data_IF_993828484915
#
_entry.id   IF_993828484915
#
_cell.length_a   1.000
_cell.length_b   1.000
_cell.length_c   1.000
_cell.angle_alpha   90.00
_cell.angle_beta   90.00
_cell.angle_gamma   90.00
#
_symmetry.space_group_name_H-M   'P 1'
#
loop_
_entity.id
_entity.type
_entity.pdbx_description
1 polymer ?
#
# COMPACT_ATOMS: atom_id res chain seq x y z
N UNK A 1 28.30 -1.95 5.51
CA UNK A 1 27.40 -1.95 3.85
C UNK A 1 26.95 -3.10 3.20
N UNK A 2 26.36 -3.90 3.75
CA UNK A 2 25.67 -4.27 3.13
C UNK A 2 24.39 -4.30 2.55
N UNK A 3 25.33 -4.40 1.26
CA UNK A 3 23.69 -4.22 -0.15
C UNK A 3 22.96 -5.11 -0.22
N UNK A 4 22.25 -4.75 0.77
CA UNK A 4 21.09 -5.97 0.93
C UNK A 4 19.81 -5.39 -0.54
N UNK A 5 20.26 -6.29 -1.63
CA UNK A 5 19.19 -6.46 -2.70
C UNK A 5 17.96 -6.46 -2.49
N UNK A 6 17.41 -7.04 -1.55
CA UNK A 6 15.89 -6.95 -0.89
C UNK A 6 15.32 -5.85 -0.10
N UNK A 7 16.17 -5.57 0.13
CA UNK A 7 15.62 -3.56 0.75
C UNK A 7 15.10 -3.01 -1.04
N UNK A 8 16.49 -3.33 -1.97
CA UNK A 8 16.65 -1.95 -3.25
C UNK A 8 15.59 -2.68 -3.50
N UNK A 9 14.97 -4.09 -3.51
CA UNK A 9 14.12 -4.49 -4.12
C UNK A 9 12.93 -4.33 -3.32
N UNK A 10 12.31 -4.17 -2.37
CA UNK A 10 11.24 -3.60 -1.76
C UNK A 10 10.97 -2.34 -2.03
N UNK A 11 12.01 -1.88 -2.05
CA UNK A 11 12.31 -0.15 -2.14
C UNK A 11 11.66 0.41 -3.91
N UNK A 12 11.86 -0.75 -4.62
CA UNK A 12 11.69 -0.65 -5.96
C UNK A 12 10.72 0.00 -6.41
N UNK A 13 10.29 1.39 -7.46
CA UNK A 13 9.23 1.55 -7.71
C UNK A 13 8.39 0.84 -8.28
N UNK A 14 8.79 -0.25 -9.02
CA UNK A 14 8.44 -1.11 -9.61
C UNK A 14 7.64 -2.34 -8.75
N UNK A 15 8.07 -2.27 -7.99
CA UNK A 15 7.36 -3.62 -6.91
C UNK A 15 6.38 -2.78 -6.52
N UNK A 16 6.43 -1.65 -5.83
CA UNK A 16 5.45 -0.91 -5.34
C UNK A 16 4.07 -0.92 -6.53
N UNK A 17 4.40 0.01 -7.71
CA UNK A 17 3.70 -0.19 -8.55
C UNK A 17 3.04 -1.36 -9.03
N UNK A 18 3.43 -2.43 -8.70
CA UNK A 18 2.84 -3.85 -9.06
C UNK A 18 2.18 -3.85 -8.40
N UNK A 19 2.02 -4.15 -6.40
CA UNK A 19 1.32 -4.42 -5.59
C UNK A 19 0.18 -3.40 -5.64
N UNK A 20 0.46 -2.36 -5.83
CA UNK A 20 -1.09 -1.12 -6.08
C UNK A 20 -1.93 -1.53 -7.47
N UNK A 21 -1.20 -1.79 -8.60
CA UNK A 21 -2.01 -2.29 -9.46
C UNK A 21 -2.61 -3.47 -9.57
N UNK A 22 -2.34 -5.30 -8.33
CA UNK A 22 -2.66 -5.95 -7.97
C UNK A 22 -3.83 -6.16 -6.84
N UNK A 23 -3.31 -5.29 -5.75
CA UNK A 23 -4.90 -4.72 -5.03
C UNK A 23 -5.71 -3.53 -5.58
N UNK A 24 -5.41 -2.72 -6.99
CA UNK A 24 -6.84 -2.28 -7.19
C UNK A 24 -7.63 -3.28 -7.80
N UNK A 25 -6.63 -4.25 -9.08
CA UNK A 25 -7.45 -5.44 -9.56
C UNK A 25 -8.44 -5.63 -8.52
N UNK A 26 -8.13 -6.54 -7.35
CA UNK A 26 -8.33 -7.17 -6.35
C UNK A 26 -10.14 -6.51 -5.80
N UNK A 27 -9.69 -5.33 -5.28
CA UNK A 27 -10.79 -4.23 -4.80
C UNK A 27 -11.98 -3.78 -6.03
N UNK A 28 -11.61 -3.74 -7.59
CA UNK A 28 -12.42 -3.95 -8.53
C UNK A 28 -13.59 -5.27 -9.29
N UNK A 29 -12.55 -6.44 -8.36
CA UNK A 29 -13.61 -7.26 -9.11
C UNK A 29 -14.13 -8.30 -7.85
N UNK A 30 -14.05 -7.76 -6.20
CA UNK A 30 -14.45 -7.33 -4.92
C UNK A 30 -15.51 -6.89 -5.07
N UNK A 31 -15.94 -5.41 -6.39
CA UNK A 31 -17.11 -4.80 -6.26
C UNK A 31 -18.15 -5.29 -7.39
N UNK A 32 -17.85 -6.40 -7.89
CA UNK A 32 -18.77 -7.48 -8.56
C UNK A 32 -19.77 -8.37 -7.90
N UNK A 33 -20.63 -8.48 -7.56
CA UNK A 33 -21.80 -8.98 -6.84
C UNK A 33 -21.62 -10.95 -6.86
N UNK A 34 -21.09 -10.67 -8.04
CA UNK A 34 -21.23 -12.40 -8.59
C UNK A 34 -20.44 -13.37 -8.13
N UNK A 35 -19.17 -12.94 -7.36
CA UNK A 35 -17.98 -13.41 -6.57
C UNK A 35 -18.64 -13.65 -4.95
N UNK A 36 -19.52 -14.25 -4.83
CA UNK A 36 -20.25 -14.74 -3.46
C UNK A 36 -19.72 -15.74 -2.54
N UNK A 37 -18.34 -15.95 -1.62
CA UNK A 37 -18.80 -16.47 -0.71
C UNK A 37 -16.89 -17.12 0.19
N UNK A 38 -16.20 -17.33 -1.10
CA UNK A 38 -14.42 -18.03 -1.24
C UNK A 38 -13.64 -16.81 -1.24
N UNK A 39 -13.70 -15.97 -2.46
CA UNK A 39 -13.32 -15.18 -2.96
C UNK A 39 -12.87 -13.83 -2.22
N UNK A 40 -13.86 -13.77 -1.42
CA UNK A 40 -14.19 -12.28 -0.86
C UNK A 40 -12.96 -12.65 0.78
N UNK A 41 -13.11 -13.40 1.09
CA UNK A 41 -12.12 -13.45 2.24
C UNK A 41 -10.51 -13.51 2.03
N UNK A 42 -10.35 -13.98 0.76
CA UNK A 42 -8.83 -14.23 0.63
C UNK A 42 -8.44 -12.27 -0.36
N UNK A 43 -10.04 -11.83 -0.75
CA UNK A 43 -9.73 -10.19 -1.53
C UNK A 43 -9.19 -9.67 -0.25
N UNK A 44 -9.66 -9.64 0.61
CA UNK A 44 -9.56 -8.66 1.92
C UNK A 44 -7.92 -9.25 2.81
N UNK A 45 -7.74 -10.12 2.48
CA UNK A 45 -6.11 -10.87 3.01
C UNK A 45 -5.44 -10.01 2.41
N UNK A 46 -5.56 -10.00 1.04
CA UNK A 46 -4.74 -9.10 -0.25
C UNK A 46 -4.32 -7.68 0.18
N UNK A 47 -5.99 -6.83 0.23
CA UNK A 47 -5.96 -5.34 0.64
C UNK A 47 -4.76 -5.74 2.25
N UNK A 48 -4.91 -6.46 3.37
CA UNK A 48 -4.00 -6.27 4.31
C UNK A 48 -2.63 -6.72 4.13
N UNK A 49 -2.65 -7.48 3.77
CA UNK A 49 -1.04 -7.48 2.72
C UNK A 49 -0.32 -6.47 2.48
N UNK A 50 -0.76 -5.57 1.55
CA UNK A 50 -0.63 -4.60 0.99
C UNK A 50 -0.38 -3.60 2.08
N UNK A 51 -1.08 -3.51 2.45
CA UNK A 51 -1.32 -2.39 3.38
C UNK A 51 0.26 -2.19 4.31
N UNK A 52 0.34 -3.50 5.14
CA UNK A 52 1.88 -4.37 5.48
C UNK A 52 2.83 -4.07 4.80
N UNK A 53 2.51 -4.14 3.53
CA UNK A 53 4.40 -4.12 2.56
C UNK A 53 3.99 -2.61 2.27
N UNK A 54 3.89 -1.82 2.09
CA UNK A 54 3.60 -0.16 2.32
C UNK A 54 4.15 0.73 3.85
N UNK A 55 3.63 0.01 4.68
CA UNK A 55 3.83 0.72 5.41
C UNK A 55 5.62 -0.16 6.33
N UNK A 56 5.99 -0.41 5.76
CA UNK A 56 7.20 -1.98 5.16
C UNK A 56 8.09 -0.82 4.60
N UNK A 57 7.83 -0.55 3.42
CA UNK A 57 8.90 0.39 2.30
C UNK A 57 8.80 1.82 2.95
N UNK A 58 7.66 2.30 3.50
CA UNK A 58 7.56 3.94 4.14
C UNK A 58 8.65 3.78 5.45
N UNK A 59 8.56 2.85 6.22
CA UNK A 59 9.72 2.64 7.53
C UNK A 59 10.65 2.78 6.58
N UNK A 60 11.06 1.52 5.43
CA UNK A 60 12.41 1.44 5.33
C UNK A 60 13.39 2.61 4.57
N UNK A 61 12.21 3.56 4.09
CA UNK A 61 12.80 4.89 3.02
C UNK A 61 12.79 5.56 4.22
N UNK A 62 11.97 5.71 5.51
CA UNK A 62 12.48 6.53 6.68
C UNK A 62 14.00 6.29 7.11
N UNK A 63 14.58 5.17 7.59
CA UNK A 63 15.66 4.38 7.62
C UNK A 63 16.72 5.24 7.03
N UNK A 64 16.67 4.78 5.63
CA UNK A 64 17.62 4.59 4.49
C UNK A 64 18.05 6.10 4.17
N UNK A 65 16.74 7.08 3.59
CA UNK A 65 17.06 8.03 3.21
C UNK A 65 17.16 8.88 4.46
N UNK A 66 18.38 10.48 4.41
CA UNK A 66 18.43 11.37 5.20
C UNK A 66 17.02 12.00 5.40
N UNK A 67 16.94 12.74 6.48
CA UNK A 67 15.50 13.29 6.33
C UNK A 67 15.14 14.65 5.51
N UNK A 68 16.26 15.29 5.29
CA UNK A 68 15.95 16.21 4.44
C UNK A 68 15.80 16.08 2.98
N UNK A 69 16.37 14.56 2.39
CA UNK A 69 15.97 14.28 1.05
C UNK A 69 14.77 13.68 0.65
N UNK A 70 14.11 13.56 2.22
CA UNK A 70 13.02 12.85 1.85
C UNK A 70 11.61 13.52 2.17
N UNK A 71 11.76 14.86 2.57
CA UNK A 71 10.87 15.90 2.93
C UNK A 71 11.40 16.82 1.46
N UNK A 72 12.23 16.70 0.77
CA UNK A 72 11.90 17.31 -0.54
C UNK A 72 11.18 16.95 -1.72
N UNK A 73 11.41 15.57 -1.66
CA UNK A 73 10.46 14.73 -2.44
C UNK A 73 9.27 14.38 -2.26
N UNK A 74 8.32 15.64 -3.26
CA UNK A 74 6.47 15.04 -2.77
C UNK A 74 6.34 14.17 -2.50
N UNK A 75 6.41 13.29 -3.35
CA UNK A 75 5.50 12.24 -3.56
C UNK A 75 6.24 11.15 -2.50
N UNK A 76 7.41 11.27 -1.68
CA UNK A 76 8.13 10.27 -0.57
C UNK A 76 6.53 10.80 0.78
N UNK A 77 6.55 11.87 0.56
CA UNK A 77 5.65 12.80 1.30
C UNK A 77 3.42 12.69 1.40
N UNK A 78 3.56 12.41 0.04
CA UNK A 78 2.30 11.73 -0.24
C UNK A 78 1.94 9.91 0.47
N UNK A 79 2.93 9.81 0.18
CA UNK A 79 3.26 7.85 0.33
C UNK A 79 3.34 7.80 2.10
N UNK A 80 3.62 8.57 2.65
CA UNK A 80 3.80 8.46 4.53
C UNK A 80 1.79 9.28 4.48
N UNK A 81 1.64 9.77 4.18
CA UNK A 81 0.05 10.66 4.67
C UNK A 81 -0.89 9.72 4.30
N UNK A 82 -0.64 8.41 2.94
CA UNK A 82 -1.60 7.70 2.69
C UNK A 82 -1.44 6.12 3.71
N UNK A 83 -0.11 6.30 3.80
CA UNK A 83 0.13 5.37 4.69
C UNK A 83 -0.42 5.46 6.22
N UNK A 84 -0.18 6.45 7.21
CA UNK A 84 -1.01 7.24 8.20
C UNK A 84 -2.63 6.55 7.91
N UNK A 85 -2.68 7.50 6.77
CA UNK A 85 -4.41 7.36 6.32
C UNK A 85 -4.74 5.64 6.04
N UNK A 86 -4.37 4.92 5.75
CA UNK A 86 -4.52 3.62 5.59
C UNK A 86 -3.93 2.30 6.78
N UNK A 87 -2.99 3.12 8.08
CA UNK A 87 -3.36 2.17 9.51
C UNK A 87 -4.79 2.17 9.75
N UNK A 88 -5.81 2.96 10.30
CA UNK A 88 -7.05 2.61 10.28
C UNK A 88 -7.87 1.26 9.56
N UNK A 89 -6.90 0.70 8.80
CA UNK A 89 -7.70 -0.27 7.73
C UNK A 89 -7.82 -1.88 8.49
N UNK A 90 -6.11 -1.77 9.52
CA UNK A 90 -6.14 -2.59 10.38
C UNK A 90 -7.45 -2.60 11.23
N UNK A 91 -7.87 -1.83 11.99
CA UNK A 91 -9.05 -1.62 12.34
C UNK A 91 -10.44 -2.16 11.69
N UNK A 92 -10.41 -2.22 10.29
CA UNK A 92 -11.45 -2.68 9.82
C UNK A 92 -12.12 -3.97 10.68
N UNK A 93 -12.06 -4.92 11.13
CA UNK A 93 -12.89 -5.61 12.04
C UNK A 93 -14.24 -5.05 13.29
N UNK A 94 -13.39 -3.96 13.41
CA UNK A 94 -13.94 -2.87 14.36
C UNK A 94 -14.70 -1.72 13.54
N UNK A 95 -14.71 -1.40 12.81
CA UNK A 95 -15.61 -0.42 12.16
C UNK A 95 -15.62 -0.72 10.66
N UNK A 96 -16.68 -1.43 9.73
CA UNK A 96 -17.10 -1.56 8.18
C UNK A 96 -16.46 -0.61 7.49
N UNK A 97 -15.78 0.32 7.07
CA UNK A 97 -15.43 1.64 6.62
C UNK A 97 -14.39 0.92 5.73
N UNK A 98 -15.17 0.36 4.59
CA UNK A 98 -14.26 -0.29 3.37
C UNK A 98 -13.30 0.85 2.36
N UNK A 99 -13.66 2.17 3.10
CA UNK A 99 -13.39 3.51 2.32
C UNK A 99 -11.98 3.52 2.63
N UNK A 100 -11.68 3.08 3.70
CA UNK A 100 -10.17 3.15 4.23
C UNK A 100 -9.16 2.24 3.00
N UNK A 101 -9.98 1.26 2.42
CA UNK A 101 -9.01 0.42 1.32
C UNK A 101 -9.11 1.12 0.07
N UNK A 102 -10.09 2.32 -0.08
CA UNK A 102 -9.98 2.92 -1.43
C UNK A 102 -9.23 3.80 -1.57
N UNK A 103 -8.04 4.61 -0.27
CA UNK A 103 -6.71 5.14 0.55
C UNK A 103 -5.56 4.30 -0.27
N UNK A 104 -5.96 3.22 -0.91
CA UNK A 104 -4.99 2.36 -1.64
C UNK A 104 -4.71 3.10 -2.80
N UNK A 105 -6.31 3.26 -3.65
CA UNK A 105 -6.50 3.42 -5.14
C UNK A 105 -5.44 4.74 -5.08
N UNK A 106 -5.64 6.08 -4.09
CA UNK A 106 -4.61 6.92 -4.13
C UNK A 106 -2.99 7.49 -4.61
N UNK A 107 -2.83 6.18 -4.71
CA UNK A 107 -1.50 6.16 -4.59
C UNK A 107 -1.03 5.64 -6.26
N UNK A 108 -1.94 5.27 -6.80
CA UNK A 108 -2.16 5.44 -8.53
C UNK A 108 -1.74 6.61 -9.12
N UNK A 109 -1.49 7.47 -8.22
CA UNK A 109 -1.35 9.04 -8.16
C UNK A 109 0.33 9.05 -8.87
N UNK A 110 0.72 7.88 -8.64
CA UNK A 110 2.13 7.67 -8.89
C UNK A 110 2.64 7.60 -10.35
N UNK A 111 1.84 7.33 -10.74
CA UNK A 111 2.01 6.81 -11.87
C UNK A 111 1.75 8.09 -12.78
N UNK A 112 0.98 9.17 -12.75
CA UNK A 112 0.85 10.20 -13.04
C UNK A 112 2.01 11.40 -13.20
#
# INVERSE_FOLDING_TARGET
>A
MTENKLVNFIISEKAVITVIVINALAMFLDAFPSCSSAACGVFTWVDYACVIYFIIEAVLKMIWLDSEEYWDNNWNRFDFFVVIASTPTLLEPFLDVKIFSAVLILRLGRLA
#
